data_IF_693074512498
#
_entry.id   IF_693074512498
#
_cell.length_a   1.000
_cell.length_b   1.000
_cell.length_c   1.000
_cell.angle_alpha   90.00
_cell.angle_beta   90.00
_cell.angle_gamma   90.00
#
_symmetry.space_group_name_H-M   'P 1'
#
loop_
_entity.id
_entity.type
_entity.pdbx_description
1 polymer ?
#
# COMPACT_ATOMS: atom_id res chain seq x y z
N UNK A 1 37.37 6.15 -6.02
CA UNK A 1 36.79 5.72 -4.77
C UNK A 1 35.31 6.46 -5.00
N UNK A 2 34.18 6.03 -5.39
CA UNK A 2 32.99 6.02 -4.94
C UNK A 2 32.17 6.36 -3.91
N UNK A 3 32.28 7.23 -2.97
CA UNK A 3 31.56 7.42 -1.82
C UNK A 3 30.00 6.46 -1.96
N UNK A 4 29.34 5.90 -0.64
CA UNK A 4 28.01 6.13 -1.04
C UNK A 4 27.08 7.05 -1.13
N UNK A 5 26.47 6.76 -1.32
CA UNK A 5 24.93 8.00 -1.45
C UNK A 5 24.27 7.47 -0.12
N UNK A 6 24.15 6.81 0.21
CA UNK A 6 23.45 6.36 1.72
C UNK A 6 24.46 6.59 2.95
N UNK A 7 24.07 7.35 3.77
CA UNK A 7 24.55 7.55 4.82
C UNK A 7 24.18 5.73 5.26
N UNK A 8 24.61 5.05 6.13
CA UNK A 8 24.64 3.53 6.81
C UNK A 8 23.07 3.93 7.43
N UNK A 9 22.49 3.01 6.38
CA UNK A 9 20.98 2.83 7.36
C UNK A 9 21.03 2.19 8.28
N UNK A 10 20.62 3.10 9.81
CA UNK A 10 20.42 2.32 10.49
C UNK A 10 19.87 0.72 10.47
N UNK A 11 20.89 -0.19 10.86
CA UNK A 11 19.95 -1.65 10.80
C UNK A 11 18.89 -1.63 11.76
N UNK A 12 17.87 -1.54 10.76
CA UNK A 12 16.20 -1.62 11.84
C UNK A 12 16.05 -2.86 12.17
N UNK A 13 16.39 -3.10 13.14
CA UNK A 13 16.08 -3.88 14.04
C UNK A 13 14.61 -4.21 14.07
N UNK A 14 14.72 -5.75 12.66
CA UNK A 14 13.11 -6.25 12.63
C UNK A 14 11.97 -6.18 13.50
N UNK A 15 11.43 -5.51 13.33
CA UNK A 15 10.31 -5.00 14.26
C UNK A 15 9.34 -5.97 14.28
N UNK A 16 9.61 -6.74 14.97
CA UNK A 16 8.77 -8.34 15.18
C UNK A 16 7.09 -7.17 15.85
N UNK A 17 6.39 -7.47 14.52
CA UNK A 17 4.93 -7.56 14.37
C UNK A 17 4.32 -7.20 15.94
N UNK A 18 4.20 -6.43 16.25
CA UNK A 18 3.46 -6.38 17.69
C UNK A 18 2.38 -6.68 17.14
N UNK A 19 2.01 -7.86 19.11
CA UNK A 19 1.15 -9.03 19.07
C UNK A 19 -0.60 -8.28 18.53
N UNK A 20 -1.09 -6.78 18.90
CA UNK A 20 -1.75 -6.31 18.33
C UNK A 20 -2.04 -6.17 17.00
N UNK A 21 -1.06 -6.18 16.23
CA UNK A 21 -0.81 -5.97 14.56
C UNK A 21 -1.33 -7.33 14.01
N UNK A 22 -0.52 -8.62 14.94
CA UNK A 22 -0.56 -9.61 14.79
C UNK A 22 -2.37 -10.12 14.35
N UNK A 23 -3.12 -9.87 15.81
CA UNK A 23 -4.30 -9.78 16.05
C UNK A 23 -5.60 -9.09 14.63
N UNK A 24 -5.09 -8.03 14.50
CA UNK A 24 -5.61 -7.04 13.57
C UNK A 24 -5.72 -7.83 12.37
N UNK A 25 -4.37 -8.19 11.59
CA UNK A 25 -4.16 -9.37 10.54
C UNK A 25 -4.79 -10.91 10.27
N UNK A 26 -5.17 -11.46 11.75
CA UNK A 26 -5.96 -12.95 11.98
C UNK A 26 -7.17 -12.70 11.52
N UNK A 27 -8.02 -11.24 12.33
CA UNK A 27 -9.03 -10.70 12.21
C UNK A 27 -9.69 -10.20 10.93
N UNK A 28 -9.04 -9.69 9.70
CA UNK A 28 -9.40 -8.91 8.86
C UNK A 28 -9.83 -7.98 8.93
N UNK A 29 -9.33 -7.27 9.82
CA UNK A 29 -9.73 -5.43 10.30
C UNK A 29 -8.92 -4.54 9.50
N UNK A 30 -9.00 -4.76 8.09
CA UNK A 30 -7.72 -4.17 7.35
C UNK A 30 -8.28 -2.39 7.52
N UNK A 31 -9.67 -2.17 8.16
CA UNK A 31 -9.38 -0.53 8.47
C UNK A 31 -8.39 0.06 9.81
N UNK A 32 -8.25 -0.81 10.49
CA UNK A 32 -7.13 -0.71 12.01
C UNK A 32 -5.85 -0.82 11.21
N UNK A 33 -5.69 -0.86 9.48
CA UNK A 33 -4.06 -0.99 9.50
C UNK A 33 -3.49 -0.05 9.17
N UNK A 34 -4.62 1.12 8.92
CA UNK A 34 -4.00 2.38 8.27
C UNK A 34 -3.45 2.95 9.70
N UNK A 35 -2.31 3.93 9.62
CA UNK A 35 -1.18 4.67 10.84
C UNK A 35 -0.78 3.37 11.60
N UNK A 36 -0.81 1.59 11.49
CA UNK A 36 0.33 0.65 12.14
C UNK A 36 0.83 -0.36 11.49
N UNK A 37 0.31 -0.20 10.10
CA UNK A 37 1.20 -0.58 9.15
C UNK A 37 1.52 0.37 7.88
N UNK A 38 2.99 0.80 7.30
CA UNK A 38 2.78 1.48 6.17
C UNK A 38 4.24 1.08 5.72
N UNK A 39 4.63 1.39 4.66
CA UNK A 39 6.01 1.35 3.68
C UNK A 39 6.58 2.41 4.00
N UNK A 40 7.96 2.02 4.58
CA UNK A 40 9.21 3.18 4.43
C UNK A 40 9.55 4.00 3.73
N UNK A 41 9.37 3.37 2.51
CA UNK A 41 9.90 3.72 1.10
C UNK A 41 8.66 4.93 0.58
N UNK A 42 7.32 4.88 1.08
CA UNK A 42 6.00 5.82 0.46
C UNK A 42 6.39 7.03 0.55
N UNK A 43 6.79 7.83 1.68
CA UNK A 43 7.42 9.51 1.28
C UNK A 43 8.60 10.00 0.37
N UNK A 44 9.18 9.20 0.12
CA UNK A 44 10.38 9.12 -0.68
C UNK A 44 9.95 8.87 -2.16
N UNK A 45 8.90 7.64 -2.31
CA UNK A 45 8.57 7.68 -3.44
C UNK A 45 7.40 8.56 -3.90
N UNK A 46 6.72 9.12 -2.86
CA UNK A 46 5.47 10.25 -3.73
C UNK A 46 5.97 10.92 -3.35
N UNK A 47 6.58 11.70 -3.18
CA UNK A 47 7.70 12.83 -3.71
C UNK A 47 8.30 12.74 -5.12
N UNK A 48 9.13 11.46 -5.24
CA UNK A 48 9.51 11.14 -6.59
C UNK A 48 8.36 11.35 -7.77
N UNK A 49 7.25 10.57 -7.34
CA UNK A 49 6.71 10.09 -8.44
C UNK A 49 4.97 10.75 -7.66
N UNK A 50 4.16 11.51 -7.42
CA UNK A 50 3.35 12.06 -6.69
C UNK A 50 2.06 11.66 -7.27
N UNK A 51 2.14 10.99 -8.76
CA UNK A 51 1.13 10.43 -9.26
C UNK A 51 0.99 9.17 -8.04
N UNK A 52 1.81 8.20 -7.22
CA UNK A 52 1.67 7.39 -6.59
C UNK A 52 0.71 7.53 -5.05
N UNK A 53 0.74 8.59 -5.06
CA UNK A 53 -0.02 9.44 -3.70
C UNK A 53 -0.88 9.18 -3.96
N UNK A 54 -1.47 10.03 -4.98
CA UNK A 54 -3.29 9.90 -6.04
C UNK A 54 -3.90 9.08 -6.25
N UNK A 55 -2.87 8.17 -6.31
CA UNK A 55 -3.27 6.26 -6.56
C UNK A 55 -3.76 5.87 -5.46
N UNK A 56 -2.92 6.12 -4.58
CA UNK A 56 -2.78 5.21 -2.94
C UNK A 56 -4.36 5.90 -2.32
N UNK A 57 -4.99 7.46 -2.82
CA UNK A 57 -5.84 8.14 -2.18
C UNK A 57 -7.24 8.11 -3.27
N UNK A 58 -7.19 7.44 -4.49
CA UNK A 58 -7.99 6.56 -5.61
C UNK A 58 -8.66 5.65 -4.88
N UNK A 59 -7.62 4.53 -4.57
CA UNK A 59 -7.66 3.10 -3.94
C UNK A 59 -8.72 3.60 -2.89
N UNK A 60 -8.24 4.14 -1.54
CA UNK A 60 -9.39 4.29 -0.47
C UNK A 60 -10.67 4.86 -0.66
N UNK A 61 -10.66 5.97 -1.79
CA UNK A 61 -11.82 6.82 -2.07
C UNK A 61 -13.08 5.72 -2.47
N UNK A 62 -12.52 4.58 -3.55
CA UNK A 62 -12.93 3.88 -3.98
C UNK A 62 -13.17 2.54 -3.20
N UNK A 63 -13.46 2.90 -2.12
CA UNK A 63 -13.61 1.51 -1.05
C UNK A 63 -13.00 0.31 -0.69
N UNK A 64 -11.68 0.77 -0.91
CA UNK A 64 -10.34 -0.11 -0.16
C UNK A 64 -9.99 0.16 1.35
N UNK A 65 -10.44 -0.80 2.00
CA UNK A 65 -9.74 -0.49 3.39
C UNK A 65 -8.65 -0.03 4.05
N UNK A 66 -7.55 -0.29 2.92
CA UNK A 66 -6.28 -0.22 3.38
C UNK A 66 -5.54 -0.32 2.02
N UNK A 67 -4.40 0.66 1.73
CA UNK A 67 -4.13 0.76 0.50
C UNK A 67 -2.29 1.03 1.02
N UNK A 68 -1.28 0.44 0.09
CA UNK A 68 -0.22 0.40 0.37
C UNK A 68 0.89 0.23 -1.11
N UNK A 69 2.12 1.02 -0.77
CA UNK A 69 3.00 0.18 -2.01
C UNK A 69 3.50 -1.40 -1.28
N UNK A 70 4.11 -1.94 -2.20
CA UNK A 70 4.99 -3.02 -1.87
C UNK A 70 6.42 -2.86 -2.29
N UNK A 71 7.03 -3.13 -1.26
CA UNK A 71 8.89 -3.17 -1.20
C UNK A 71 9.05 -1.68 -1.67
N UNK A 72 9.92 -1.66 -2.66
CA UNK A 72 10.19 -0.02 -2.71
C UNK A 72 9.69 0.15 -4.15
N UNK A 73 8.46 -0.69 -4.26
CA UNK A 73 7.36 0.02 -5.57
C UNK A 73 7.96 -0.78 -6.84
N UNK A 74 7.11 -0.66 -8.19
CA UNK A 74 6.11 0.20 -8.15
C UNK A 74 4.91 0.15 -8.10
N UNK A 75 4.42 -1.14 -7.94
CA UNK A 75 3.35 -1.68 -7.31
C UNK A 75 2.72 -1.42 -6.12
N UNK A 76 1.73 -1.29 -5.86
CA UNK A 76 0.60 -0.59 -5.28
C UNK A 76 -0.47 -2.20 -4.69
N UNK A 77 -0.75 -2.59 -3.26
CA UNK A 77 -1.74 -3.13 -3.22
C UNK A 77 -2.96 -2.45 -2.16
N UNK A 78 -4.25 -2.85 -2.40
CA UNK A 78 -5.07 -2.50 -1.75
C UNK A 78 -6.21 -3.79 -1.00
N UNK A 79 -6.28 -3.57 0.17
CA UNK A 79 -7.21 -4.61 0.84
C UNK A 79 -8.61 -3.89 0.97
N UNK A 80 -9.68 -4.76 0.73
CA UNK A 80 -10.83 -4.56 0.48
C UNK A 80 -11.72 -5.94 1.19
N UNK A 81 -13.24 -5.16 1.78
CA UNK A 81 -13.65 -6.15 2.43
C UNK A 81 -14.83 -6.35 1.63
N UNK A 82 -15.94 -7.50 0.87
CA UNK A 82 -16.55 -7.27 -0.01
C UNK A 82 -15.94 -7.35 -1.87
N UNK A 83 -17.10 -8.59 -2.54
CA UNK A 83 -16.42 -8.60 -3.91
C UNK A 83 -17.32 -7.35 -4.87
N UNK A 84 -18.21 -7.23 -4.30
CA UNK A 84 -19.19 -5.94 -4.78
C UNK A 84 -18.34 -4.55 -4.97
N UNK A 85 -17.89 -4.31 -3.69
CA UNK A 85 -16.73 -3.37 -3.61
C UNK A 85 -15.57 -2.98 -4.39
N UNK A 86 -14.82 -4.53 -4.12
CA UNK A 86 -13.67 -5.18 -5.06
C UNK A 86 -13.94 -4.69 -6.85
N UNK A 87 -15.16 -5.04 -7.31
CA UNK A 87 -15.51 -4.99 -8.94
C UNK A 87 -15.76 -3.62 -8.78
N UNK A 88 -16.30 -2.85 -8.05
CA UNK A 88 -16.84 -1.01 -8.35
C UNK A 88 -15.40 -0.65 -8.43
N UNK A 89 -14.57 -0.87 -7.60
CA UNK A 89 -12.98 -0.60 -7.11
C UNK A 89 -12.31 -0.61 -8.53
N UNK A 90 -12.05 -1.94 -8.82
CA UNK A 90 -11.84 -2.08 -10.11
C UNK A 90 -11.68 -1.29 -10.98
N UNK A 91 -13.05 -1.14 -11.47
CA UNK A 91 -14.11 -0.54 -12.61
C UNK A 91 -13.80 0.92 -12.80
N UNK A 92 -13.98 1.53 -11.33
CA UNK A 92 -13.20 2.85 -11.46
C UNK A 92 -11.73 3.12 -11.51
N UNK A 93 -10.99 2.74 -11.20
CA UNK A 93 -9.21 2.64 -11.04
C UNK A 93 -9.35 2.36 -12.88
N UNK A 94 -9.45 1.24 -12.99
CA UNK A 94 -9.48 1.25 -14.69
C UNK A 94 -9.68 2.19 -15.64
N UNK A 95 -11.23 3.14 -15.20
CA UNK A 95 -11.46 4.25 -16.06
C UNK A 95 -10.72 5.56 -16.12
N UNK A 96 -10.02 5.31 -14.56
CA UNK A 96 -9.09 6.58 -14.38
C UNK A 96 -7.76 6.80 -14.78
N UNK A 97 -7.40 5.14 -14.57
CA UNK A 97 -5.65 4.87 -14.93
C UNK A 97 -5.75 4.03 -16.12
N UNK A 98 -6.06 4.29 -17.20
CA UNK A 98 -6.04 3.84 -18.22
C UNK A 98 -4.81 2.56 -18.79
N UNK A 99 -3.38 3.87 -18.01
CA UNK A 99 -2.23 2.93 -18.52
C UNK A 99 -1.95 2.03 -17.21
N UNK A 100 -2.57 1.57 -16.37
CA UNK A 100 -2.22 1.22 -15.37
C UNK A 100 -3.31 -0.71 -15.66
N UNK A 101 -2.47 -1.43 -15.03
CA UNK A 101 -2.77 -3.08 -14.88
C UNK A 101 -3.53 -3.22 -13.38
N UNK A 102 -4.36 -3.50 -12.99
CA UNK A 102 -5.00 -4.02 -12.39
C UNK A 102 -5.90 -5.34 -12.21
N UNK A 103 -5.04 -5.70 -10.77
CA UNK A 103 -5.03 -7.78 -10.72
C UNK A 103 -5.92 -7.62 -9.74
N UNK A 104 -7.13 -8.24 -9.64
CA UNK A 104 -7.75 -8.93 -8.31
C UNK A 104 -7.20 -10.30 -8.11
N UNK A 105 -6.97 -10.45 -6.57
CA UNK A 105 -6.71 -11.76 -6.15
C UNK A 105 -7.79 -12.18 -5.16
N UNK A 106 -8.44 -13.53 -5.48
CA UNK A 106 -9.40 -13.77 -4.78
C UNK A 106 -8.57 -14.67 -3.61
N UNK A 107 -8.96 -15.06 -2.78
CA UNK A 107 -8.41 -15.58 -1.50
C UNK A 107 -9.06 -16.33 -0.56
#
# INVERSE_FOLDING_TARGET
MKKPLQESASQKNGNTLSKNLISILKNGDWSSLQGRLWNDFEPVAFQLHPELGVLKDKFLEFGSSYCSLTGSGSSMYGLVQGLEIQEELLQRLRQEFSNLTFVRFNF
#
